data_IF_622933786675
#
_entry.id   IF_622933786675
#
_cell.length_a   1.000
_cell.length_b   1.000
_cell.length_c   1.000
_cell.angle_alpha   90.00
_cell.angle_beta   90.00
_cell.angle_gamma   90.00
#
_symmetry.space_group_name_H-M   'P 1'
#
loop_
_entity.id
_entity.type
_entity.pdbx_description
1 polymer ?
#
# COMPACT_ATOMS: atom_id res chain seq x y z
N UNK A 1 9.17 -10.01 30.02
CA UNK A 1 10.55 -9.31 28.85
C UNK A 1 10.47 -9.93 27.62
N UNK A 2 9.59 -10.50 26.80
CA UNK A 2 9.43 -11.45 25.30
C UNK A 2 9.07 -10.06 24.56
N UNK A 3 8.43 -9.15 25.17
CA UNK A 3 8.07 -7.59 24.43
C UNK A 3 9.00 -6.59 24.17
N UNK A 4 9.99 -6.74 25.38
CA UNK A 4 11.05 -5.41 25.34
C UNK A 4 12.04 -4.83 24.02
N UNK A 5 12.69 -6.40 23.59
CA UNK A 5 13.23 -5.98 22.49
C UNK A 5 12.49 -5.65 21.27
N UNK A 6 11.35 -6.04 20.45
CA UNK A 6 10.94 -5.45 19.35
C UNK A 6 10.43 -4.29 19.58
N UNK A 7 9.78 -3.81 20.84
CA UNK A 7 9.86 -2.71 20.56
C UNK A 7 10.47 -1.44 20.87
N UNK A 8 11.80 -1.97 21.25
CA UNK A 8 13.16 -0.71 21.27
C UNK A 8 13.69 -0.95 19.85
N UNK A 9 13.31 -2.08 19.28
CA UNK A 9 13.60 -2.17 17.34
C UNK A 9 13.28 -1.09 16.67
N UNK A 10 11.84 -1.09 17.08
CA UNK A 10 11.10 -0.44 16.53
C UNK A 10 11.59 1.17 16.44
N UNK A 11 11.43 1.37 17.53
CA UNK A 11 11.40 2.89 17.99
C UNK A 11 12.90 3.16 17.44
N UNK A 12 14.15 2.30 17.45
CA UNK A 12 15.38 2.36 16.47
C UNK A 12 15.52 2.69 14.85
N UNK A 13 14.56 2.02 14.57
CA UNK A 13 14.52 1.96 13.22
C UNK A 13 13.26 3.63 12.81
N UNK A 14 12.77 3.77 13.96
CA UNK A 14 11.90 4.94 13.51
C UNK A 14 12.82 6.09 13.70
N UNK A 15 13.90 6.25 14.35
CA UNK A 15 14.60 7.12 15.04
C UNK A 15 16.09 7.41 13.79
N UNK A 16 16.72 6.00 13.51
CA UNK A 16 17.56 6.23 13.19
C UNK A 16 17.99 6.14 11.18
N UNK A 17 16.47 5.47 10.84
CA UNK A 17 16.14 5.46 9.70
C UNK A 17 15.86 6.78 8.76
N UNK A 18 16.21 7.87 8.23
CA UNK A 18 16.32 9.25 7.91
C UNK A 18 15.29 9.35 6.80
N UNK A 19 14.33 10.02 6.72
CA UNK A 19 13.01 9.73 5.74
C UNK A 19 13.87 9.85 4.04
N UNK A 20 14.96 10.16 3.99
CA UNK A 20 15.71 10.12 2.76
C UNK A 20 16.02 9.30 1.98
N UNK A 21 16.28 8.18 3.01
CA UNK A 21 16.49 6.47 2.61
C UNK A 21 15.81 6.02 2.05
N UNK A 22 13.74 6.51 2.00
CA UNK A 22 12.90 5.80 1.33
C UNK A 22 12.66 6.70 0.15
N UNK A 23 12.30 6.06 -0.99
CA UNK A 23 12.36 6.54 -2.55
C UNK A 23 11.02 7.89 -2.26
N UNK A 24 10.95 8.08 -3.43
CA UNK A 24 9.28 9.55 -3.40
C UNK A 24 8.10 8.48 -3.29
N UNK A 25 8.69 7.58 -4.67
CA UNK A 25 7.16 6.88 -5.17
C UNK A 25 8.24 5.30 -5.30
N UNK A 26 7.28 4.40 -5.34
CA UNK A 26 7.89 2.69 -5.86
C UNK A 26 6.65 2.72 -6.82
N UNK A 27 7.16 1.79 -8.08
CA UNK A 27 6.47 1.18 -9.20
C UNK A 27 5.59 0.18 -8.70
N UNK A 28 4.91 -0.44 -8.34
CA UNK A 28 4.14 -1.74 -8.05
C UNK A 28 3.15 -1.94 -9.49
N UNK A 29 3.09 -2.92 -10.29
CA UNK A 29 2.36 -3.38 -11.17
C UNK A 29 2.11 -2.24 -12.12
N UNK A 30 2.71 -1.15 -12.44
CA UNK A 30 2.13 -0.11 -13.17
C UNK A 30 1.88 1.11 -12.23
N UNK A 31 1.48 1.29 -11.17
CA UNK A 31 1.27 1.89 -10.08
C UNK A 31 2.06 2.69 -9.62
N UNK A 32 2.49 4.09 -9.28
CA UNK A 32 3.51 4.55 -8.65
C UNK A 32 2.80 5.04 -7.23
N UNK A 33 2.99 3.97 -6.72
CA UNK A 33 2.80 4.53 -4.75
C UNK A 33 3.94 5.21 -4.15
N UNK A 34 3.36 6.29 -3.69
CA UNK A 34 3.98 6.74 -2.68
C UNK A 34 4.81 6.40 -1.62
N UNK A 35 5.63 7.08 -0.94
CA UNK A 35 6.37 6.49 0.13
C UNK A 35 6.95 7.17 1.00
N UNK A 36 8.01 8.04 1.03
CA UNK A 36 8.45 9.41 1.40
C UNK A 36 7.40 10.33 1.64
N UNK A 37 7.48 10.76 3.09
CA UNK A 37 6.86 11.18 3.65
C UNK A 37 5.41 10.68 4.55
N UNK A 38 5.14 9.71 3.38
CA UNK A 38 3.61 9.24 3.94
C UNK A 38 3.83 8.88 5.58
N UNK A 39 2.39 8.50 6.02
CA UNK A 39 2.37 8.06 7.63
C UNK A 39 2.49 6.92 7.63
N UNK A 40 3.11 6.25 6.97
CA UNK A 40 3.59 4.94 7.21
C UNK A 40 4.52 4.30 8.40
N UNK A 41 4.34 3.09 8.66
CA UNK A 41 5.39 2.31 9.94
C UNK A 41 6.38 2.16 9.16
N UNK A 42 7.86 1.66 9.33
CA UNK A 42 9.17 1.37 9.08
C UNK A 42 8.62 0.42 8.24
N UNK A 43 8.16 -0.62 8.28
CA UNK A 43 7.82 -2.02 8.10
C UNK A 43 7.20 -2.16 6.37
N UNK A 44 5.94 -1.25 6.60
CA UNK A 44 5.37 -0.65 5.50
C UNK A 44 6.03 -0.19 4.46
N UNK A 45 6.98 0.49 4.75
CA UNK A 45 7.97 1.49 3.72
C UNK A 45 9.29 0.45 3.23
N UNK A 46 9.34 -0.57 4.03
CA UNK A 46 10.83 -1.48 3.78
C UNK A 46 9.77 -2.24 2.59
N UNK A 47 8.57 -2.84 3.01
CA UNK A 47 7.90 -3.73 1.95
C UNK A 47 7.88 -3.00 0.62
N UNK A 48 7.26 -1.80 0.77
CA UNK A 48 6.60 -1.16 -0.43
C UNK A 48 8.58 -0.94 -1.48
N UNK A 49 9.60 -0.38 -0.61
CA UNK A 49 10.85 -0.21 -1.12
C UNK A 49 10.82 -1.39 -1.65
N UNK A 50 11.18 -2.94 -1.56
CA UNK A 50 11.23 -3.90 -1.65
C UNK A 50 10.48 -4.59 -2.84
N UNK A 51 9.20 -3.95 -3.26
CA UNK A 51 8.80 -4.28 -3.97
C UNK A 51 7.49 -5.54 -3.56
N UNK A 52 7.81 -5.95 -2.37
CA UNK A 52 7.05 -7.33 -1.87
C UNK A 52 5.74 -7.06 -0.98
N UNK A 53 5.57 -5.42 -1.03
CA UNK A 53 4.05 -5.50 -0.07
C UNK A 53 3.06 -5.73 -0.88
N UNK A 54 1.86 -6.79 -0.45
CA UNK A 54 1.28 -7.42 -0.68
C UNK A 54 1.52 -8.15 -2.35
N UNK A 55 2.29 -9.08 -2.05
CA UNK A 55 2.69 -9.33 -3.37
C UNK A 55 1.95 -10.35 -4.09
N UNK A 56 1.69 -11.53 -2.64
CA UNK A 56 1.17 -12.94 -2.89
C UNK A 56 -0.76 -12.60 -3.79
N UNK A 57 -1.33 -11.33 -3.06
CA UNK A 57 -2.54 -10.43 -3.44
C UNK A 57 -2.53 -10.40 -5.11
N UNK A 58 -1.43 -9.39 -5.33
CA UNK A 58 -1.19 -8.99 -6.66
C UNK A 58 -1.06 -9.75 -7.75
N UNK A 59 -0.43 -11.06 -7.23
CA UNK A 59 -0.19 -11.83 -8.08
C UNK A 59 -1.19 -12.59 -8.64
N UNK A 60 -2.26 -12.91 -7.25
CA UNK A 60 -3.75 -13.68 -7.72
C UNK A 60 -4.56 -13.12 -8.66
N UNK A 61 -4.35 -11.16 -8.30
CA UNK A 61 -5.57 -10.70 -8.87
C UNK A 61 -5.21 -10.36 -10.14
N UNK A 62 -4.03 -11.05 -9.97
CA UNK A 62 -3.14 -10.35 -12.29
C UNK A 62 -3.90 -11.36 -13.20
N UNK A 63 -4.24 -12.63 -12.56
CA UNK A 63 -4.49 -13.89 -12.81
C UNK A 63 -6.17 -13.95 -13.47
N UNK A 64 -7.28 -13.02 -12.96
CA UNK A 64 -8.63 -12.76 -12.68
C UNK A 64 -9.16 -11.54 -13.78
N UNK A 65 -8.30 -10.19 -13.25
CA UNK A 65 -8.61 -9.16 -13.40
C UNK A 65 -8.59 -8.13 -15.51
N UNK A 66 -9.23 -8.06 -15.87
CA UNK A 66 -9.25 -7.75 -17.43
C UNK A 66 -9.95 -6.14 -17.27
N UNK A 67 -9.85 -5.68 -18.27
CA UNK A 67 -10.27 -4.30 -18.91
C UNK A 67 -12.01 -4.42 -18.75
N UNK A 68 -11.94 -3.10 -18.38
CA UNK A 68 -13.87 -2.74 -18.22
C UNK A 68 -14.68 -3.82 -16.57
N UNK A 69 -14.05 -4.68 -16.40
CA UNK A 69 -14.51 -5.21 -14.82
C UNK A 69 -14.70 -4.09 -14.08
N UNK A 70 -16.10 -4.99 -13.05
CA UNK A 70 -16.76 -3.97 -11.98
C UNK A 70 -16.20 -4.90 -10.72
N UNK A 71 -14.92 -4.22 -9.89
CA UNK A 71 -14.51 -5.13 -8.82
C UNK A 71 -14.87 -4.56 -7.29
N UNK A 72 -15.09 -5.12 -6.21
CA UNK A 72 -15.72 -5.11 -5.49
C UNK A 72 -14.68 -5.62 -4.30
N UNK A 73 -13.51 -4.64 -3.67
CA UNK A 73 -12.32 -5.25 -2.46
C UNK A 73 -12.81 -4.92 -1.18
N UNK A 74 -12.35 -5.83 -0.87
CA UNK A 74 -13.18 -5.98 1.02
C UNK A 74 -11.95 -5.91 2.05
N UNK A 75 -11.69 -4.66 2.41
CA UNK A 75 -10.45 -4.54 3.43
C UNK A 75 -9.33 -3.96 2.58
N UNK A 76 -9.82 -2.51 1.75
CA UNK A 76 -8.61 -1.73 1.14
C UNK A 76 -7.60 -1.47 1.75
N UNK A 77 -7.45 -1.54 2.91
CA UNK A 77 -5.71 -1.00 3.72
C UNK A 77 -5.41 0.06 2.95
N UNK A 78 -4.42 0.62 2.56
CA UNK A 78 -4.06 2.02 2.28
C UNK A 78 -3.92 2.26 1.20
N UNK A 79 -5.22 1.73 0.50
CA UNK A 79 -5.36 1.59 -1.02
C UNK A 79 -4.44 1.03 -2.10
N UNK A 80 -3.21 0.68 -1.84
CA UNK A 80 -2.68 0.29 -2.92
C UNK A 80 -2.90 -0.91 -4.00
N UNK A 81 -3.53 -2.01 -3.42
CA UNK A 81 -4.42 -2.71 -4.49
C UNK A 81 -5.75 -2.38 -5.30
N UNK A 82 -6.66 -1.74 -4.30
CA UNK A 82 -7.32 -0.93 -4.99
C UNK A 82 -7.15 0.10 -6.43
N UNK A 83 -5.86 0.71 -6.61
CA UNK A 83 -5.28 1.78 -7.40
C UNK A 83 -4.57 0.35 -8.50
N UNK A 84 -3.64 -0.43 -7.74
CA UNK A 84 -3.86 -1.58 -9.01
C UNK A 84 -4.83 -2.12 -9.46
N UNK A 85 -5.74 -2.95 -9.36
CA UNK A 85 -7.29 -3.42 -9.82
C UNK A 85 -7.63 -2.00 -10.54
N UNK A 86 -7.76 -0.56 -10.26
CA UNK A 86 -8.26 0.56 -10.92
C UNK A 86 -7.53 0.42 -12.23
N UNK A 87 -6.60 0.97 -12.47
CA UNK A 87 -5.23 0.80 -13.51
C UNK A 87 -5.23 -0.50 -14.43
N UNK A 88 -5.54 -1.85 -14.17
CA UNK A 88 -5.56 -2.69 -15.16
C UNK A 88 -7.12 -3.55 -15.25
N UNK A 89 -8.32 -2.56 -14.77
CA UNK A 89 -9.56 -2.64 -15.17
C UNK A 89 -9.89 -1.76 -16.40
N UNK A 90 -9.42 -0.37 -16.03
CA UNK A 90 -8.51 0.92 -17.09
C UNK A 90 -10.38 1.88 -16.85
N UNK A 91 -10.54 2.19 -17.95
CA UNK A 91 -11.47 3.36 -17.92
C UNK A 91 -12.69 3.40 -17.85
N UNK A 92 -13.06 1.48 -18.55
CA UNK A 92 -14.24 1.05 -18.76
C UNK A 92 -14.69 0.59 -17.45
N UNK A 93 -13.66 0.40 -16.59
CA UNK A 93 -13.93 -0.85 -15.33
C UNK A 93 -14.47 0.37 -13.94
N UNK A 94 -14.69 -0.30 -13.20
CA UNK A 94 -14.54 0.29 -11.33
C UNK A 94 -14.29 -0.12 -10.50
N UNK A 95 -14.00 0.14 -9.70
CA UNK A 95 -13.47 -0.32 -8.41
C UNK A 95 -14.59 0.24 -7.00
N UNK A 96 -15.16 -0.41 -6.33
CA UNK A 96 -15.56 -0.25 -4.86
C UNK A 96 -14.91 -1.03 -3.95
N UNK A 97 -13.79 -0.01 -3.16
CA UNK A 97 -13.23 -0.75 -1.78
C UNK A 97 -13.61 -0.02 -0.54
N UNK A 98 -13.88 -1.17 0.20
CA UNK A 98 -14.22 -0.97 1.62
C UNK A 98 -12.97 -1.11 2.22
N UNK A 99 -12.87 -0.56 3.07
CA UNK A 99 -11.62 -0.53 4.55
C UNK A 99 -12.51 0.10 5.51
N UNK A 100 -12.46 -0.72 7.21
CA UNK A 100 -13.27 -0.71 8.14
C UNK A 100 -12.49 -0.05 9.16
N UNK A 101 -10.98 0.19 9.18
CA UNK A 101 -10.26 1.20 9.71
C UNK A 101 -10.04 2.82 9.18
N UNK A 102 -10.95 3.34 9.62
CA UNK A 102 -10.85 4.71 9.71
C UNK A 102 -9.04 5.34 9.17
N UNK A 103 -8.35 4.74 10.15
CA UNK A 103 -7.05 5.23 10.39
C UNK A 103 -6.24 4.72 8.79
N UNK A 104 -7.10 3.66 8.27
CA UNK A 104 -6.28 3.20 6.93
C UNK A 104 -6.88 4.21 5.82
N UNK A 105 -8.35 4.62 6.09
CA UNK A 105 -9.07 5.28 4.89
C UNK A 105 -8.24 6.32 4.64
N UNK A 106 -7.89 7.04 6.28
CA UNK A 106 -7.22 8.38 6.13
C UNK A 106 -5.67 8.51 5.19
N UNK A 107 -4.89 7.50 6.11
CA UNK A 107 -3.31 6.97 4.55
C UNK A 107 -3.92 6.62 3.38
N UNK A 108 -4.98 5.92 2.92
CA UNK A 108 -5.00 5.76 1.77
C UNK A 108 -5.96 7.40 1.02
N UNK A 109 -6.56 8.18 1.51
CA UNK A 109 -6.90 8.99 1.13
C UNK A 109 -5.61 10.23 1.03
N UNK A 110 -4.70 10.28 1.81
CA UNK A 110 -3.35 11.02 2.10
C UNK A 110 -2.18 10.99 0.61
N UNK A 111 -2.48 9.00 0.85
CA UNK A 111 -1.53 9.10 -0.42
C UNK A 111 -2.33 8.88 -1.62
N UNK A 112 -3.55 8.89 -2.03
CA UNK A 112 -4.22 8.69 -2.98
C UNK A 112 -5.57 9.92 -3.34
N UNK A 113 -4.97 10.99 -3.45
CA UNK A 113 -6.20 12.26 -3.02
C UNK A 113 -7.04 12.23 -4.27
N UNK A 114 -8.10 12.46 -4.60
CA UNK A 114 -9.36 12.39 -5.21
C UNK A 114 -9.08 13.40 -6.74
#
# INVERSE_FOLDING_TARGET
MQNLFPKIRRILLKALVPEIYWPIKVDLDGVQVPVRGMPLNFGTKYWLKKGEYEQDERHLITKVLRPGLKVLEMGGSIGVLAQIIGEKVGPKGRVLSFEASDRLVEISTEMWPP
#
